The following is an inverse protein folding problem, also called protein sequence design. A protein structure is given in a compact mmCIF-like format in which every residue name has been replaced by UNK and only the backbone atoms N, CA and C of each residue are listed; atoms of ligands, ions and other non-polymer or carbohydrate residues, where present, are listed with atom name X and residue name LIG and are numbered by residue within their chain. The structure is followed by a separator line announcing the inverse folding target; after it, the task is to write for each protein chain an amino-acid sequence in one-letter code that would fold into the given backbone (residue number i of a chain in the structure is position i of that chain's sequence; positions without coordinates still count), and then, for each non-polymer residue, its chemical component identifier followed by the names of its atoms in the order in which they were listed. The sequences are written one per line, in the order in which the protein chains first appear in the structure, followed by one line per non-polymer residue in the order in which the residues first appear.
data_IF_701767992315
#
_entry.id   IF_701767992315
#
_cell.length_a   1.000
_cell.length_b   1.000
_cell.length_c   1.000
_cell.angle_alpha   90.00
_cell.angle_beta   90.00
_cell.angle_gamma   90.00
#
_symmetry.space_group_name_H-M   'P 1'
#
loop_
_entity.id
_entity.type
_entity.pdbx_description
1 polymer ?
#
# COMPACT_ATOMS: atom_id res chain seq x y z
N UNK A 1 -8.61 7.86 1.21
CA UNK A 1 -6.98 8.13 0.94
C UNK A 1 -6.78 6.91 -0.39
N UNK A 2 -5.54 7.79 -1.57
CA UNK A 2 -5.46 6.52 -2.69
C UNK A 2 -3.62 7.38 -2.46
N UNK A 3 -2.51 6.35 -2.31
CA UNK A 3 -0.99 6.46 -2.66
C UNK A 3 -1.02 5.00 -3.26
N UNK A 4 0.47 5.34 -4.64
CA UNK A 4 1.09 4.73 -4.67
C UNK A 4 2.36 4.80 -4.92
N UNK A 5 3.39 3.92 -5.12
CA UNK A 5 4.68 3.69 -4.83
C UNK A 5 5.40 2.92 -5.76
N UNK A 6 6.33 3.42 -6.56
CA UNK A 6 7.21 2.03 -6.84
C UNK A 6 8.19 2.02 -6.26
N UNK A 7 9.33 0.85 -6.80
CA UNK A 7 10.54 0.87 -6.22
C UNK A 7 11.16 0.49 -7.26
N UNK A 8 12.54 0.92 -8.05
CA UNK A 8 12.70 0.44 -9.10
C UNK A 8 14.18 0.28 -8.82
N UNK A 9 15.12 -0.99 -8.87
CA UNK A 9 17.00 -0.92 -8.51
C UNK A 9 17.13 -1.63 -10.21
N UNK A 10 18.29 -1.97 -10.10
CA UNK A 10 19.02 -2.24 -11.90
C UNK A 10 17.74 -3.59 -12.29
N UNK A 11 17.31 -4.32 -10.69
CA UNK A 11 17.37 -6.01 -11.63
C UNK A 11 15.78 -5.89 -11.04
N UNK A 12 15.04 -5.07 -10.56
CA UNK A 12 13.66 -5.07 -9.79
C UNK A 12 13.21 -4.05 -10.00
N UNK A 13 11.39 -4.16 -10.74
CA UNK A 13 10.66 -3.41 -11.01
C UNK A 13 9.32 -3.62 -10.41
N UNK A 14 9.01 -2.67 -8.80
CA UNK A 14 7.93 -3.37 -7.85
C UNK A 14 7.21 -1.97 -7.53
N UNK A 15 5.63 -2.55 -7.63
CA UNK A 15 4.91 -1.62 -6.86
C UNK A 15 4.49 -1.77 -6.01
N UNK A 16 3.67 -0.87 -5.56
CA UNK A 16 2.89 -1.01 -4.30
C UNK A 16 2.26 0.30 -3.98
N UNK A 17 0.68 -0.10 -3.40
CA UNK A 17 -0.08 0.53 -3.63
C UNK A 17 -1.23 0.68 -2.56
N UNK A 18 -1.89 1.58 -1.59
CA UNK A 18 -3.11 1.49 -0.50
C UNK A 18 -3.96 2.14 -1.18
N UNK A 19 -5.23 1.89 -0.99
CA UNK A 19 -6.45 2.54 -1.04
C UNK A 19 -7.17 2.22 0.31
N UNK A 20 -7.48 3.26 0.88
CA UNK A 20 -8.05 3.55 2.17
C UNK A 20 -9.93 3.72 1.61
N UNK A 21 -10.57 3.32 2.02
CA UNK A 21 -12.25 3.15 1.85
C UNK A 21 -12.80 3.13 3.33
N UNK A 22 -13.07 4.09 3.95
CA UNK A 22 -14.05 4.50 5.19
C UNK A 22 -13.27 3.47 6.26
N UNK A 23 -13.90 2.66 6.70
CA UNK A 23 -13.16 1.35 8.09
C UNK A 23 -12.49 0.13 6.97
N UNK A 24 -12.35 0.31 5.98
CA UNK A 24 -11.18 -0.51 5.43
C UNK A 24 -10.29 0.13 4.26
N UNK A 25 -8.85 -0.75 3.88
CA UNK A 25 -8.25 -0.63 2.94
C UNK A 25 -7.61 -1.48 2.12
N UNK A 26 -7.09 -1.37 0.75
CA UNK A 26 -6.82 -2.34 0.13
C UNK A 26 -5.24 -1.97 0.21
N UNK A 27 -4.60 -3.27 -0.33
CA UNK A 27 -3.15 -3.00 -0.44
C UNK A 27 -2.98 -3.81 -2.00
N UNK A 28 -2.43 -3.05 -3.23
CA UNK A 28 -1.91 -4.16 -4.35
C UNK A 28 -0.35 -3.88 -4.26
N UNK A 29 0.10 -5.17 -4.50
CA UNK A 29 1.62 -4.83 -4.61
C UNK A 29 2.11 -5.56 -5.34
N UNK A 30 3.00 -5.83 -6.35
CA UNK A 30 3.52 -6.80 -6.91
C UNK A 30 4.87 -6.42 -8.35
N UNK A 31 5.15 -6.84 -9.09
CA UNK A 31 6.01 -6.58 -10.18
C UNK A 31 5.93 -5.75 -11.00
N UNK A 32 5.68 -4.90 -11.53
CA UNK A 32 5.12 -3.92 -12.77
C UNK A 32 5.28 -4.50 -14.21
N UNK A 33 3.87 -4.63 -14.55
CA UNK A 33 3.90 -5.48 -15.84
C UNK A 33 2.88 -7.29 -15.53
N UNK A 34 2.89 -7.40 -13.95
CA UNK A 34 2.17 -8.21 -13.39
C UNK A 34 1.45 -7.87 -13.04
N UNK A 35 -0.07 -9.07 -12.76
CA UNK A 35 -1.06 -8.86 -11.96
C UNK A 35 -1.70 -8.24 -10.40
N UNK A 36 -0.17 -8.96 -9.43
CA UNK A 36 0.45 -8.75 -8.57
C UNK A 36 -0.51 -9.32 -7.64
N UNK A 37 -0.52 -8.67 -6.18
CA UNK A 37 -1.55 -9.73 -5.16
C UNK A 37 -2.15 -7.97 -4.69
N UNK A 38 -2.79 -8.69 -4.25
CA UNK A 38 -4.24 -7.98 -3.73
C UNK A 38 -4.69 -8.18 -2.27
N UNK A 39 -4.70 -7.07 -1.42
CA UNK A 39 -4.80 -7.26 0.09
C UNK A 39 -5.73 -6.80 0.86
N UNK A 40 -6.78 -6.88 1.07
CA UNK A 40 -8.12 -5.79 1.90
C UNK A 40 -7.65 -6.58 3.17
N UNK A 41 -8.32 -5.51 3.89
CA UNK A 41 -7.92 -5.40 5.76
C UNK A 41 -9.32 -4.05 5.76
N UNK A 42 -10.53 -5.04 6.75
CA UNK A 42 -11.28 -3.83 7.68
C UNK A 42 -10.77 -4.21 8.82
N UNK A 43 -11.49 -3.05 9.26
CA UNK A 43 -11.50 -2.58 10.42
C UNK A 43 -12.86 -2.40 11.13
N UNK A 44 -13.16 -2.07 12.43
CA UNK A 44 -14.09 -1.77 13.28
C UNK A 44 -14.57 -0.28 13.41
N UNK A 45 -13.40 0.49 12.96
CA UNK A 45 -13.78 1.87 12.84
C UNK A 45 -12.82 2.49 11.67
N UNK A 46 -12.91 3.72 10.96
CA UNK A 46 -12.45 4.53 9.85
C UNK A 46 -10.78 5.15 10.86
N UNK A 47 -11.15 5.69 12.34
CA UNK A 47 -9.99 5.87 12.71
C UNK A 47 -8.40 5.30 12.68
N UNK A 48 -9.00 3.59 13.09
CA UNK A 48 -7.87 2.42 13.38
C UNK A 48 -7.88 2.49 12.05
N UNK A 49 -8.61 2.33 10.81
CA UNK A 49 -8.32 2.17 9.56
C UNK A 49 -7.31 3.64 9.04
N UNK A 50 -7.52 4.74 9.05
CA UNK A 50 -6.83 5.55 8.83
C UNK A 50 -5.14 5.43 9.47
N UNK A 51 -5.10 5.53 10.51
CA UNK A 51 -3.84 5.11 11.08
C UNK A 51 -2.85 3.99 10.90
N UNK A 52 -3.65 2.88 10.69
CA UNK A 52 -2.53 1.88 10.15
C UNK A 52 -2.61 1.96 8.93
N UNK A 53 -3.04 2.35 7.65
CA UNK A 53 -2.83 2.73 6.53
C UNK A 53 -1.88 3.59 6.85
N UNK A 54 -2.36 4.88 7.46
CA UNK A 54 -0.67 6.03 7.69
C UNK A 54 0.29 5.56 7.87
N UNK A 55 0.68 3.95 9.23
CA UNK A 55 1.52 3.68 9.59
C UNK A 55 2.62 2.62 8.61
N UNK A 56 1.37 1.77 7.71
CA UNK A 56 2.14 0.99 6.59
C UNK A 56 2.64 2.13 5.29
N UNK A 57 2.01 3.28 5.00
CA UNK A 57 2.26 4.06 4.04
C UNK A 57 3.92 4.49 4.41
N UNK A 58 4.29 5.40 5.67
CA UNK A 58 5.42 6.03 6.37
C UNK A 58 6.69 4.49 6.45
N UNK A 59 6.44 3.48 7.20
CA UNK A 59 6.65 2.19 6.70
C UNK A 59 7.72 1.86 5.46
N UNK A 60 6.56 2.16 4.24
CA UNK A 60 6.88 2.07 3.00
C UNK A 60 7.98 3.28 2.42
N UNK A 61 7.17 4.11 2.32
CA UNK A 61 7.94 5.52 2.35
C UNK A 61 9.74 5.19 2.89
N UNK A 62 9.83 4.84 4.15
CA UNK A 62 11.09 4.92 4.44
C UNK A 62 12.38 3.67 4.30
N UNK A 63 11.42 2.87 3.41
CA UNK A 63 12.35 1.79 2.05
C UNK A 63 12.65 2.12 1.17
N UNK A 64 11.60 3.36 0.08
CA UNK A 64 11.73 3.77 -0.96
C UNK A 64 12.32 4.99 -0.84
N UNK A 65 12.60 5.72 -0.03
CA UNK A 65 14.24 6.87 -0.05
C UNK A 65 14.96 5.90 1.02
#
# INVERSE_FOLDING_TARGET
MKHYLTFQDDKSDKFWQIEVSEDSFTVTYGKTGSSGQVQTKTFDDEETCLKEAKKLLSEKLKKVI
#
